data_IF_926102109608
#
_entry.id   IF_926102109608
#
_cell.length_a   1.000
_cell.length_b   1.000
_cell.length_c   1.000
_cell.angle_alpha   90.00
_cell.angle_beta   90.00
_cell.angle_gamma   90.00
#
_symmetry.space_group_name_H-M   'P 1'
#
loop_
_entity.id
_entity.type
_entity.pdbx_description
1 polymer ?
#
# COMPACT_ATOMS: atom_id res chain seq x y z
N UNK A 1 -13.29 -40.44 41.38
CA UNK A 1 -14.19 -41.57 41.42
C UNK A 1 -15.28 -40.96 40.60
N UNK A 2 -15.26 -42.01 39.32
CA UNK A 2 -16.78 -41.89 38.60
C UNK A 2 -17.68 -40.59 38.37
N UNK A 3 -17.44 -40.32 36.94
CA UNK A 3 -17.77 -41.02 35.66
C UNK A 3 -19.40 -40.60 35.25
N UNK A 4 -19.31 -39.58 34.62
CA UNK A 4 -20.77 -39.93 33.34
C UNK A 4 -21.16 -38.84 32.68
N UNK A 5 -20.27 -38.65 31.28
CA UNK A 5 -21.22 -38.34 29.91
C UNK A 5 -22.32 -38.64 29.95
N UNK A 6 -23.47 -37.33 29.54
CA UNK A 6 -24.32 -38.02 28.21
C UNK A 6 -24.48 -36.68 27.61
N UNK A 7 -25.07 -36.25 26.34
CA UNK A 7 -25.69 -35.59 25.61
C UNK A 7 -26.82 -35.30 25.92
N UNK A 8 -27.92 -34.15 25.21
CA UNK A 8 -28.90 -33.62 25.44
C UNK A 8 -28.89 -31.84 24.30
N UNK A 9 -28.62 -32.38 22.62
CA UNK A 9 -30.18 -32.45 22.18
C UNK A 9 -30.58 -31.26 22.09
N UNK A 10 -30.46 -30.69 20.66
CA UNK A 10 -31.57 -30.21 19.35
C UNK A 10 -31.58 -28.41 19.57
N UNK A 11 -31.43 -28.15 18.35
CA UNK A 11 -32.51 -27.06 17.65
C UNK A 11 -31.13 -25.82 17.82
N UNK A 12 -31.10 -25.09 16.69
CA UNK A 12 -31.58 -24.86 15.40
C UNK A 12 -30.79 -24.57 14.08
N UNK A 13 -31.07 -25.77 13.40
CA UNK A 13 -30.50 -25.04 11.79
C UNK A 13 -31.24 -24.23 11.13
N UNK A 14 -30.24 -22.64 11.12
CA UNK A 14 -30.51 -22.05 10.02
C UNK A 14 -29.77 -21.98 9.15
N UNK A 15 -30.31 -22.84 7.86
CA UNK A 15 -29.22 -23.23 6.64
C UNK A 15 -30.12 -21.51 5.83
N UNK A 16 -29.14 -20.94 5.42
CA UNK A 16 -28.90 -20.00 4.24
C UNK A 16 -28.38 -20.13 3.20
N UNK A 17 -28.60 -21.43 2.59
CA UNK A 17 -28.51 -21.87 1.18
C UNK A 17 -28.34 -20.82 0.00
N UNK A 18 -27.78 -19.86 -0.19
CA UNK A 18 -27.83 -19.11 -1.44
C UNK A 18 -27.87 -19.86 -2.50
N UNK A 19 -29.05 -20.28 -3.33
CA UNK A 19 -29.33 -20.83 -4.44
C UNK A 19 -29.21 -19.44 -5.08
N UNK A 20 -28.07 -19.63 -6.09
CA UNK A 20 -27.72 -18.50 -7.36
C UNK A 20 -28.83 -19.44 -8.17
N UNK A 21 -30.00 -18.54 -8.22
CA UNK A 21 -31.23 -18.87 -9.43
C UNK A 21 -30.86 -18.04 -10.89
N UNK A 22 -30.54 -18.00 -11.77
CA UNK A 22 -30.32 -17.58 -13.02
C UNK A 22 -31.66 -17.85 -13.49
N UNK A 23 -33.17 -16.96 -13.44
CA UNK A 23 -33.93 -16.67 -13.91
C UNK A 23 -33.93 -15.05 -14.27
N UNK A 24 -33.88 -14.89 -15.87
CA UNK A 24 -34.38 -13.57 -15.97
C UNK A 24 -35.68 -13.37 -16.60
N UNK A 25 -36.98 -13.03 -15.59
CA UNK A 25 -37.80 -12.32 -16.21
C UNK A 25 -37.88 -11.30 -17.38
N UNK A 26 -37.51 -11.20 -18.68
CA UNK A 26 -37.99 -10.05 -19.51
C UNK A 26 -39.32 -9.07 -19.59
N UNK A 27 -39.57 -7.81 -19.27
CA UNK A 27 -41.26 -7.34 -19.08
C UNK A 27 -40.55 -6.04 -18.15
N UNK A 28 -40.32 -5.20 -19.25
CA UNK A 28 -39.88 -3.54 -18.98
C UNK A 28 -41.06 -3.10 -17.91
N UNK A 29 -40.04 -1.86 -17.40
CA UNK A 29 -40.81 -0.68 -17.95
C UNK A 29 -39.79 0.64 -17.51
N UNK A 30 -39.49 1.51 -18.36
CA UNK A 30 -38.06 1.62 -18.28
C UNK A 30 -37.22 2.83 -16.81
N UNK A 31 -36.28 2.21 -17.02
CA UNK A 31 -34.78 3.32 -16.69
C UNK A 31 -33.95 2.98 -16.68
N UNK A 32 -32.82 3.43 -18.08
CA UNK A 32 -31.50 2.74 -18.07
C UNK A 32 -30.43 2.78 -16.95
N UNK A 33 -30.51 1.27 -16.80
CA UNK A 33 -29.63 1.01 -15.86
C UNK A 33 -28.82 -0.46 -16.01
N UNK A 34 -27.85 -0.38 -17.01
CA UNK A 34 -27.73 -1.43 -17.87
C UNK A 34 -26.42 -1.91 -17.12
N UNK A 35 -26.43 -3.04 -16.72
CA UNK A 35 -25.14 -4.04 -16.12
C UNK A 35 -23.80 -4.07 -16.36
N UNK A 36 -23.92 -3.27 -17.57
CA UNK A 36 -22.91 -2.71 -18.49
C UNK A 36 -21.91 -1.59 -17.48
N UNK A 37 -22.79 -0.76 -17.30
CA UNK A 37 -22.37 0.90 -16.57
C UNK A 37 -21.98 0.29 -15.10
N UNK A 38 -22.12 -0.80 -14.53
CA UNK A 38 -21.36 -1.07 -13.23
C UNK A 38 -19.89 -1.79 -13.43
N UNK A 39 -20.40 -2.84 -14.61
CA UNK A 39 -19.00 -3.32 -14.83
C UNK A 39 -18.08 -2.25 -15.45
N UNK A 40 -18.29 -1.02 -16.28
CA UNK A 40 -17.61 -0.09 -16.72
C UNK A 40 -17.18 0.85 -16.04
N UNK A 41 -17.79 1.05 -15.27
CA UNK A 41 -17.11 2.06 -13.68
C UNK A 41 -16.08 0.87 -13.27
N UNK A 42 -16.31 -0.47 -12.59
CA UNK A 42 -15.16 -0.93 -12.25
C UNK A 42 -13.92 -1.03 -12.34
N UNK A 43 -14.02 -1.38 -14.03
CA UNK A 43 -13.03 -1.16 -14.74
C UNK A 43 -12.35 -0.52 -15.07
N UNK A 44 -13.32 1.44 -15.21
CA UNK A 44 -12.62 2.00 -15.34
C UNK A 44 -11.65 2.82 -13.67
N UNK A 45 -12.50 2.49 -12.85
CA UNK A 45 -11.62 2.52 -11.21
C UNK A 45 -10.38 1.93 -11.04
N UNK A 46 -10.66 0.56 -11.74
CA UNK A 46 -9.21 -0.12 -11.84
C UNK A 46 -8.34 0.14 -12.94
N UNK A 47 -8.46 0.68 -13.76
CA UNK A 47 -7.20 1.07 -14.82
C UNK A 47 -7.46 2.38 -14.45
N UNK A 48 -7.81 3.33 -13.56
CA UNK A 48 -7.37 4.66 -13.17
C UNK A 48 -6.80 4.52 -12.01
N UNK A 49 -6.46 3.32 -10.74
CA UNK A 49 -6.05 2.84 -9.99
C UNK A 49 -4.81 2.46 -10.53
N UNK A 50 -4.37 1.71 -11.62
CA UNK A 50 -2.94 0.76 -12.36
C UNK A 50 -2.57 2.33 -12.95
N UNK A 51 -3.31 3.45 -13.49
CA UNK A 51 -2.32 4.08 -14.29
C UNK A 51 -1.91 5.55 -13.13
N UNK A 52 -2.34 5.43 -11.95
CA UNK A 52 -1.56 6.16 -10.85
C UNK A 52 -0.68 5.56 -10.17
N UNK A 53 -1.10 4.36 -10.34
CA UNK A 53 0.38 3.55 -9.57
C UNK A 53 1.55 3.39 -10.41
N UNK A 54 1.25 3.14 -11.94
CA UNK A 54 2.39 3.00 -13.16
C UNK A 54 3.19 4.76 -12.91
N UNK A 55 2.28 5.39 -13.21
CA UNK A 55 2.81 7.11 -13.12
C UNK A 55 3.89 6.82 -11.69
N UNK A 56 3.34 6.88 -10.50
CA UNK A 56 4.54 6.97 -9.04
C UNK A 56 5.20 5.84 -9.56
N UNK A 57 5.41 4.87 -9.97
CA UNK A 57 6.59 3.81 -10.31
C UNK A 57 7.63 4.55 -11.37
N UNK A 58 7.18 5.35 -12.25
CA UNK A 58 7.95 5.52 -13.41
C UNK A 58 8.35 7.43 -12.78
N UNK A 59 7.56 7.69 -11.78
CA UNK A 59 8.40 9.00 -11.65
C UNK A 59 9.61 8.67 -10.46
N UNK A 60 9.09 7.68 -9.14
CA UNK A 60 10.44 6.68 -8.98
C UNK A 60 11.78 6.13 -9.38
N UNK A 61 11.05 5.93 -10.75
CA UNK A 61 12.45 5.62 -11.87
C UNK A 61 12.99 6.71 -12.03
N UNK A 62 12.27 7.78 -12.31
CA UNK A 62 13.01 9.28 -13.27
C UNK A 62 13.82 10.05 -11.93
N UNK A 63 13.12 9.69 -10.66
CA UNK A 63 14.01 10.13 -9.24
C UNK A 63 15.24 9.16 -9.48
N UNK A 64 15.68 8.38 -9.37
CA UNK A 64 16.67 7.24 -9.23
C UNK A 64 17.85 7.42 -10.22
N UNK A 65 17.10 8.05 -11.75
CA UNK A 65 18.02 8.34 -12.94
C UNK A 65 18.88 9.69 -12.49
N UNK A 66 18.46 10.67 -11.86
CA UNK A 66 19.12 11.62 -11.76
C UNK A 66 20.69 11.31 -10.74
N UNK A 67 20.26 9.88 -10.01
CA UNK A 67 21.60 9.61 -9.58
C UNK A 67 22.39 8.86 -9.97
N UNK A 68 22.79 9.36 -11.07
CA UNK A 68 24.05 8.50 -11.78
C UNK A 68 24.95 8.32 -10.94
N UNK A 69 25.37 6.96 -11.54
CA UNK A 69 26.04 5.98 -10.46
C UNK A 69 25.70 5.53 -9.07
N UNK A 70 24.65 5.63 -8.34
CA UNK A 70 23.79 5.40 -7.35
C UNK A 70 24.72 4.04 -6.79
N UNK A 71 24.99 4.23 -5.77
CA UNK A 71 25.39 2.98 -4.99
C UNK A 71 24.39 2.44 -4.11
N UNK A 72 23.86 1.20 -4.35
CA UNK A 72 22.72 0.50 -3.32
C UNK A 72 23.16 0.82 -1.92
N UNK A 73 21.57 1.47 -1.29
CA UNK A 73 22.12 1.95 0.06
C UNK A 73 21.02 1.64 0.93
N UNK A 74 20.27 0.65 0.47
CA UNK A 74 19.37 0.01 1.67
C UNK A 74 19.60 -0.47 3.13
N UNK A 75 20.75 -1.07 3.29
CA UNK A 75 21.26 -1.04 4.56
C UNK A 75 21.48 0.05 4.92
N UNK A 76 21.98 1.26 4.43
CA UNK A 76 21.80 2.67 5.42
C UNK A 76 20.64 2.61 6.01
N UNK A 77 19.56 2.54 5.94
CA UNK A 77 17.97 3.04 5.60
C UNK A 77 17.49 2.23 7.02
N UNK A 78 16.81 2.94 7.51
CA UNK A 78 15.60 2.18 8.31
C UNK A 78 14.35 2.81 8.45
N UNK A 79 13.48 1.71 8.29
CA UNK A 79 12.19 2.52 7.79
C UNK A 79 11.37 1.93 9.48
N UNK A 80 10.60 2.76 10.33
CA UNK A 80 9.70 2.87 11.19
C UNK A 80 9.03 1.93 11.03
N UNK A 81 8.59 0.73 11.87
CA UNK A 81 7.47 -0.26 11.95
C UNK A 81 6.34 0.17 12.08
N UNK A 82 6.13 1.59 11.88
CA UNK A 82 4.67 1.90 12.83
C UNK A 82 4.23 3.19 11.67
N UNK A 83 3.46 3.00 10.78
CA UNK A 83 2.83 3.60 9.83
C UNK A 83 1.57 5.05 10.74
N UNK A 84 1.77 5.70 10.61
CA UNK A 84 0.82 7.09 11.52
C UNK A 84 -0.27 7.49 10.23
N UNK A 85 -1.53 8.10 10.54
CA UNK A 85 -1.84 8.96 9.70
C UNK A 85 -1.86 10.48 10.14
N UNK A 86 -1.75 11.42 9.19
CA UNK A 86 -1.21 13.05 9.25
C UNK A 86 -2.61 13.77 9.72
N UNK A 87 -2.89 14.12 9.91
CA UNK A 87 -4.08 15.87 9.80
C UNK A 87 -4.70 15.69 8.59
N UNK A 88 -4.39 15.65 7.94
CA UNK A 88 -4.74 15.88 6.37
C UNK A 88 -4.76 14.06 6.23
N UNK A 89 -5.38 12.95 6.74
CA UNK A 89 -5.86 11.93 6.07
C UNK A 89 -4.45 10.85 5.30
N UNK A 90 -3.16 11.45 5.27
CA UNK A 90 -2.20 10.66 4.68
C UNK A 90 -1.40 9.85 5.42
N UNK A 91 -1.08 8.44 4.85
CA UNK A 91 -0.46 7.88 5.81
C UNK A 91 1.47 8.36 6.11
N UNK A 92 2.01 8.22 6.73
CA UNK A 92 3.28 8.79 6.97
C UNK A 92 3.94 7.81 7.71
N UNK A 93 5.07 7.89 7.02
CA UNK A 93 6.25 6.30 7.36
C UNK A 93 7.75 7.47 8.03
N UNK A 94 8.24 7.26 9.21
CA UNK A 94 9.67 7.75 9.32
C UNK A 94 10.40 6.76 9.21
N UNK A 95 11.53 7.62 8.33
CA UNK A 95 12.66 7.36 7.53
C UNK A 95 13.77 7.96 8.24
N UNK A 96 14.61 6.61 8.50
CA UNK A 96 16.15 7.28 9.17
C UNK A 96 17.05 6.50 8.53
N UNK A 97 17.99 7.39 7.67
CA UNK A 97 19.28 7.61 6.53
C UNK A 97 20.36 7.19 7.91
N UNK A 98 21.50 6.65 7.60
CA UNK A 98 22.45 6.72 8.06
C UNK A 98 23.87 6.68 7.18
N UNK A 99 24.35 7.67 6.89
CA UNK A 99 25.47 7.55 6.01
C UNK A 99 26.95 6.50 6.44
N UNK A 100 26.70 5.85 6.11
CA UNK A 100 28.25 4.83 6.17
C UNK A 100 29.25 4.94 5.67
N UNK A 101 29.45 6.39 5.21
CA UNK A 101 30.45 6.74 3.82
C UNK A 101 31.21 7.68 4.50
N UNK A 102 33.06 7.77 3.83
CA UNK A 102 33.37 8.80 5.14
C UNK A 102 33.71 10.37 4.14
N UNK A 103 32.37 10.58 3.62
CA UNK A 103 32.15 11.85 3.03
C UNK A 103 30.68 11.83 3.27
N UNK A 104 30.40 13.87 3.05
CA UNK A 104 28.74 14.16 2.91
C UNK A 104 28.26 13.03 1.69
N UNK A 105 26.95 12.71 1.70
CA UNK A 105 26.10 11.81 0.80
C UNK A 105 24.65 12.56 0.73
N UNK A 106 24.22 12.26 -0.03
CA UNK A 106 22.44 12.12 -0.64
C UNK A 106 22.06 11.06 -0.62
N UNK A 107 20.76 10.99 -0.46
CA UNK A 107 20.11 9.69 -0.45
C UNK A 107 18.15 9.73 -1.18
N UNK A 108 18.28 8.59 -2.04
CA UNK A 108 17.15 8.89 -2.07
C UNK A 108 16.08 7.49 -1.96
N UNK A 109 15.64 7.63 -1.22
CA UNK A 109 14.65 6.08 -0.74
C UNK A 109 13.20 6.10 -1.17
N UNK A 110 12.89 5.41 -1.84
CA UNK A 110 11.41 4.66 -2.28
C UNK A 110 11.20 4.05 -1.16
N UNK A 111 9.63 4.64 -0.82
CA UNK A 111 9.17 3.83 0.07
C UNK A 111 7.34 3.39 -1.01
N UNK A 112 7.34 2.11 -0.07
CA UNK A 112 6.23 1.55 -0.82
C UNK A 112 5.25 1.48 0.50
N UNK A 113 3.95 1.66 -0.06
CA UNK A 113 2.85 1.63 1.30
C UNK A 113 1.99 0.51 0.32
N UNK A 114 1.44 -0.44 1.77
CA UNK A 114 1.26 -1.82 1.32
C UNK A 114 -0.01 -1.97 2.35
N UNK A 115 -1.39 -2.80 1.51
CA UNK A 115 -2.65 -3.17 2.89
C UNK A 115 -1.75 -4.36 3.12
N UNK A 116 -2.77 -5.26 4.39
CA UNK A 116 -2.61 -6.40 4.89
C UNK A 116 -2.04 -7.60 4.06
N UNK A 117 -2.51 -7.31 2.67
CA UNK A 117 -2.74 -8.44 1.93
C UNK A 117 -1.29 -8.48 0.70
N UNK A 118 -0.65 -7.71 1.18
CA UNK A 118 0.25 -7.24 0.66
C UNK A 118 0.24 -5.96 -1.00
N UNK A 119 -0.96 -5.71 -1.39
CA UNK A 119 -1.30 -5.34 -2.31
C UNK A 119 -0.29 -3.77 -2.21
N UNK A 120 0.25 -3.43 -3.28
CA UNK A 120 0.92 -1.92 -3.25
C UNK A 120 -0.27 -0.69 -3.31
N UNK A 121 -0.24 -0.26 -2.20
CA UNK A 121 -1.44 0.59 -2.03
C UNK A 121 -1.12 2.55 -3.00
N UNK A 122 0.17 2.92 -2.45
CA UNK A 122 1.03 3.93 -3.17
C UNK A 122 2.51 3.55 -2.96
N UNK A 123 3.34 4.57 -3.52
CA UNK A 123 5.01 4.34 -3.85
C UNK A 123 5.17 5.96 -3.47
N UNK A 124 6.40 6.01 -2.96
CA UNK A 124 7.27 7.57 -2.45
C UNK A 124 8.08 7.65 -2.76
N UNK A 125 9.13 8.20 -3.17
CA UNK A 125 10.56 8.50 -3.02
C UNK A 125 10.89 9.87 -2.23
N UNK A 126 11.39 9.32 -1.36
CA UNK A 126 11.72 10.57 -0.43
C UNK A 126 13.13 10.91 -0.84
N UNK A 127 14.19 12.20 -0.51
CA UNK A 127 15.16 12.67 -0.90
C UNK A 127 15.62 12.93 0.36
N UNK A 128 16.72 12.53 1.32
CA UNK A 128 17.51 13.07 2.04
C UNK A 128 19.16 13.35 1.75
N UNK A 129 19.07 14.65 2.07
CA UNK A 129 20.47 15.56 1.62
C UNK A 129 21.30 16.17 2.78
N UNK A 130 22.58 16.15 2.15
CA UNK A 130 23.68 16.47 2.84
C UNK A 130 23.83 15.73 4.08
N UNK A 131 23.83 15.05 4.00
CA UNK A 131 24.01 13.87 5.67
C UNK A 131 25.56 13.84 5.61
N UNK A 132 26.10 14.13 6.70
CA UNK A 132 27.41 14.17 7.23
C UNK A 132 27.83 12.91 7.35
N UNK A 133 29.09 12.89 6.88
CA UNK A 133 29.91 11.03 7.31
C UNK A 133 29.68 10.55 8.19
N UNK A 134 29.53 9.87 8.65
CA UNK A 134 29.13 8.69 9.95
C UNK A 134 28.09 9.43 10.54
N UNK A 135 26.95 10.51 10.13
CA UNK A 135 25.96 10.67 10.65
C UNK A 135 24.22 10.02 10.25
N UNK A 136 23.18 10.57 11.21
CA UNK A 136 22.29 9.85 10.76
C UNK A 136 21.37 11.06 10.52
N UNK A 137 20.04 10.88 9.60
CA UNK A 137 18.80 12.17 9.01
C UNK A 137 17.68 11.64 9.27
N UNK A 138 16.63 11.78 9.18
CA UNK A 138 15.52 11.56 9.50
C UNK A 138 14.66 12.58 8.35
N UNK A 139 13.70 11.74 7.93
CA UNK A 139 12.89 11.96 7.30
C UNK A 139 11.54 11.23 7.13
N UNK A 140 10.87 11.88 6.40
CA UNK A 140 9.24 11.54 6.32
C UNK A 140 8.88 11.43 4.91
N UNK A 141 8.41 9.98 4.34
CA UNK A 141 7.77 9.31 3.81
C UNK A 141 5.98 9.55 3.91
N UNK A 142 5.47 10.19 2.80
CA UNK A 142 4.45 11.01 3.04
C UNK A 142 3.79 10.53 1.98
N UNK A 143 2.18 9.72 2.20
CA UNK A 143 1.52 8.87 0.88
C UNK A 143 0.89 10.05 -0.48
N UNK A 144 1.17 10.17 -1.15
CA UNK A 144 0.30 10.59 -2.37
C UNK A 144 -1.04 10.81 -2.33
N UNK A 145 -1.70 10.02 -2.16
CA UNK A 145 -3.33 9.58 -1.92
C UNK A 145 -3.76 9.37 -0.01
N UNK A 146 -4.98 9.77 -0.61
CA UNK A 146 -5.05 9.07 1.57
C UNK A 146 -5.17 8.03 1.20
N UNK A 147 -5.06 6.92 2.17
CA UNK A 147 -4.71 5.47 2.15
C UNK A 147 -5.91 4.66 3.40
N UNK A 148 -6.63 3.96 3.56
CA UNK A 148 -7.70 3.41 4.48
C UNK A 148 -7.53 1.75 4.81
N UNK A 149 -7.78 1.37 5.81
CA UNK A 149 -7.39 -0.02 6.43
C UNK A 149 -5.85 0.04 7.28
N UNK A 150 -5.30 -0.66 7.64
CA UNK A 150 -4.12 -1.60 8.00
C UNK A 150 -2.98 -1.25 7.01
N UNK A 151 -2.56 -0.02 7.18
CA UNK A 151 -1.55 0.13 5.74
C UNK A 151 0.28 0.30 6.43
N UNK A 152 0.74 -0.71 5.65
CA UNK A 152 2.65 -1.00 6.03
C UNK A 152 3.43 -0.10 5.55
N UNK A 153 4.23 0.10 5.54
CA UNK A 153 5.32 0.83 4.92
C UNK A 153 6.98 -0.30 4.63
N UNK A 154 7.37 -0.64 3.48
CA UNK A 154 8.58 -0.86 2.95
C UNK A 154 9.54 -0.03 1.97
N UNK A 155 10.71 -0.02 2.75
CA UNK A 155 11.91 0.12 1.59
C UNK A 155 12.14 -0.65 -0.01
N UNK A 156 11.26 -0.31 -1.00
CA UNK A 156 11.53 -1.05 -2.04
C UNK A 156 12.84 -0.82 -2.77
N UNK A 157 13.58 0.27 -2.88
CA UNK A 157 14.72 0.76 -2.98
C UNK A 157 15.49 1.61 -2.38
N UNK A 158 16.75 1.93 -2.16
CA UNK A 158 17.64 2.80 -1.96
C UNK A 158 18.78 3.08 -2.60
N UNK A 159 19.29 4.44 -2.93
CA UNK A 159 20.57 4.49 -3.25
C UNK A 159 21.10 5.75 -2.55
N UNK A 160 22.47 6.33 -2.72
CA UNK A 160 22.94 7.12 -2.54
C UNK A 160 24.61 7.89 -3.46
N UNK A 161 24.73 9.00 -3.26
CA UNK A 161 25.61 9.63 -4.18
C UNK A 161 26.28 10.06 -3.45
#
# INVERSE_FOLDING_TARGET
>A
MQRHGRHGIRGLILAAAATTALAAPLTGCSDDNTPASTASKAASAASAAGEALASATAEAGRKFDQFKNGVNAKGDVNLDSHVTTDSSGRSTAKVTVTNSASSEKSYAVQVDFRDKDGNLLDTVVVTVSDVAAGASKDATARSTRTLSGDVTADVARAVRN
#
